data_IF_914645025843
#
_entry.id   IF_914645025843
#
_cell.length_a   1.000
_cell.length_b   1.000
_cell.length_c   1.000
_cell.angle_alpha   90.00
_cell.angle_beta   90.00
_cell.angle_gamma   90.00
#
_symmetry.space_group_name_H-M   'P 1'
#
loop_
_entity.id
_entity.type
_entity.pdbx_description
1 polymer ?
#
# COMPACT_ATOMS: atom_id res chain seq x y z
N UNK A 1 8.19 -25.98 -2.14
CA UNK A 1 7.92 -24.87 -1.87
C UNK A 1 7.75 -24.01 -2.77
N UNK A 2 6.29 -22.99 -2.40
CA UNK A 2 5.76 -21.91 -3.75
C UNK A 2 6.61 -20.77 -3.37
N UNK A 3 6.45 -19.66 -3.81
CA UNK A 3 6.29 -17.83 -3.66
C UNK A 3 5.95 -17.40 -3.24
N UNK A 4 5.70 -16.46 -1.95
CA UNK A 4 5.57 -15.84 -1.69
C UNK A 4 5.32 -14.30 -2.40
N UNK A 5 3.94 -13.88 -2.56
CA UNK A 5 4.37 -12.12 -3.18
C UNK A 5 3.50 -11.36 -2.56
N UNK A 6 4.23 -10.73 -2.02
CA UNK A 6 3.92 -9.56 -0.09
C UNK A 6 2.97 -8.24 -0.95
N UNK A 7 2.91 -7.90 -2.69
CA UNK A 7 2.97 -7.32 -2.80
C UNK A 7 1.70 -7.23 -3.90
N UNK A 8 0.29 -7.31 -4.20
CA UNK A 8 -0.61 -7.90 -5.23
C UNK A 8 -1.65 -6.78 -4.91
N UNK A 9 -2.14 -6.21 -5.85
CA UNK A 9 -3.31 -5.15 -6.61
C UNK A 9 -4.39 -6.25 -7.05
N UNK A 10 -5.32 -6.86 -6.77
CA UNK A 10 -6.66 -7.93 -7.45
C UNK A 10 -7.36 -7.10 -7.58
N UNK A 11 -7.50 -5.85 -7.00
CA UNK A 11 -8.68 -4.95 -7.11
C UNK A 11 -10.11 -4.90 -7.01
N UNK A 12 -10.55 -6.27 -6.31
CA UNK A 12 -11.86 -6.96 -5.89
C UNK A 12 -11.49 -5.88 -4.08
N UNK A 13 -12.45 -5.89 -3.74
CA UNK A 13 -13.90 -5.39 -4.34
C UNK A 13 -13.64 -3.93 -5.17
N UNK A 14 -14.67 -3.94 -5.70
CA UNK A 14 -14.90 -2.49 -6.65
C UNK A 14 -14.40 -2.03 -7.79
N UNK A 15 -13.08 -3.01 -8.22
CA UNK A 15 -12.44 -2.60 -9.05
C UNK A 15 -12.50 -3.93 -10.38
N UNK A 16 -13.37 -5.12 -10.06
CA UNK A 16 -13.03 -6.72 -10.81
C UNK A 16 -13.13 -6.34 -12.33
N UNK A 17 -13.29 -5.56 -12.87
CA UNK A 17 -13.29 -5.04 -14.74
C UNK A 17 -11.85 -4.73 -14.97
N UNK A 18 -10.41 -4.92 -13.66
CA UNK A 18 -9.37 -4.94 -13.87
C UNK A 18 -8.79 -6.41 -13.81
N UNK A 19 -9.25 -6.87 -12.06
CA UNK A 19 -9.16 -8.06 -12.08
C UNK A 19 -9.80 -8.78 -10.86
N UNK A 20 -9.92 -10.06 -10.30
CA UNK A 20 -10.68 -10.46 -8.90
C UNK A 20 -9.46 -11.40 -8.44
N UNK A 21 -9.97 -11.67 -7.18
CA UNK A 21 -9.70 -12.65 -6.28
C UNK A 21 -9.28 -13.62 -6.81
N UNK A 22 -10.42 -13.81 -7.63
CA UNK A 22 -10.41 -15.90 -8.39
C UNK A 22 -9.06 -15.79 -9.40
N UNK A 23 -9.43 -15.18 -10.57
CA UNK A 23 -8.95 -15.26 -11.70
C UNK A 23 -7.15 -14.72 -11.00
N UNK A 24 -6.83 -13.46 -10.54
CA UNK A 24 -5.67 -13.28 -10.04
C UNK A 24 -4.88 -14.40 -9.06
N UNK A 25 -5.70 -15.42 -8.32
CA UNK A 25 -5.08 -16.28 -7.75
C UNK A 25 -4.85 -17.52 -7.98
N UNK A 26 -5.60 -17.78 -9.55
CA UNK A 26 -5.32 -18.86 -10.32
C UNK A 26 -3.89 -18.54 -11.16
N UNK A 27 -3.99 -16.36 -11.81
CA UNK A 27 -2.33 -16.50 -12.50
C UNK A 27 -1.31 -16.87 -11.45
N UNK A 28 -1.58 -16.59 -9.71
CA UNK A 28 -0.61 -16.70 -9.29
C UNK A 28 0.25 -18.36 -8.79
N UNK A 29 -0.95 -18.81 -8.46
CA UNK A 29 -1.03 -20.47 -8.84
C UNK A 29 -0.31 -20.72 -9.73
N UNK A 30 -0.45 -20.62 -11.20
CA UNK A 30 0.50 -21.08 -12.46
C UNK A 30 1.61 -20.47 -12.75
N UNK A 31 1.89 -19.14 -12.20
CA UNK A 31 3.07 -18.81 -11.96
C UNK A 31 4.05 -19.30 -10.93
N UNK A 32 3.00 -20.37 -9.59
CA UNK A 32 4.42 -20.75 -8.74
C UNK A 32 4.54 -20.09 -7.54
N UNK A 33 3.25 -18.72 -7.55
CA UNK A 33 2.99 -17.79 -6.35
C UNK A 33 1.98 -18.94 -5.35
N UNK A 34 2.54 -19.51 -4.01
CA UNK A 34 0.97 -20.17 -3.40
C UNK A 34 0.59 -19.00 -1.85
N UNK A 35 1.09 -17.78 -2.08
CA UNK A 35 0.73 -17.18 -1.12
C UNK A 35 0.97 -15.73 -1.49
N UNK A 36 -0.06 -14.74 -1.22
CA UNK A 36 -0.27 -13.37 -1.92
C UNK A 36 -0.30 -12.58 -0.42
N UNK A 37 0.32 -11.22 -0.63
CA UNK A 37 -0.65 -10.23 0.62
C UNK A 37 -0.82 -9.07 -0.23
N UNK A 38 -2.38 -9.17 0.04
CA UNK A 38 -2.99 -7.98 -1.18
C UNK A 38 -3.19 -6.69 -0.28
N UNK A 39 -2.89 -5.53 -1.34
CA UNK A 39 -3.15 -3.81 -0.82
C UNK A 39 -4.29 -3.79 -0.79
N UNK A 40 -4.49 -2.62 0.35
CA UNK A 40 -5.78 -2.27 0.66
C UNK A 40 -6.63 -1.07 -0.30
N UNK A 41 -6.11 -0.71 -1.26
CA UNK A 41 -6.24 0.22 -2.24
C UNK A 41 -7.68 -0.05 -3.32
N UNK A 42 -8.65 -1.18 -2.89
CA UNK A 42 -9.76 -1.38 -3.15
C UNK A 42 -11.17 -0.18 -3.01
N UNK A 43 -12.25 -0.85 -3.63
CA UNK A 43 -13.55 0.36 -3.78
C UNK A 43 -14.32 -0.63 -2.92
N UNK A 44 -14.96 -0.57 -1.82
CA UNK A 44 -14.31 0.56 -0.90
C UNK A 44 -12.93 -0.15 -0.07
N UNK A 45 -12.19 1.14 0.16
CA UNK A 45 -11.09 0.75 0.51
C UNK A 45 -10.91 -0.42 2.07
N UNK A 46 -9.48 -1.42 2.20
CA UNK A 46 -9.75 -1.59 3.20
C UNK A 46 -8.85 -1.01 4.69
N UNK A 47 -9.81 -0.19 5.27
CA UNK A 47 -9.41 0.42 6.43
C UNK A 47 -9.69 0.59 7.76
N UNK A 48 -10.88 -0.67 8.18
CA UNK A 48 -11.01 -0.87 8.97
C UNK A 48 -11.34 -2.39 9.17
N UNK A 49 -12.09 -2.77 10.75
CA UNK A 49 -12.81 -4.13 10.13
C UNK A 49 -13.44 -4.93 9.73
N UNK A 50 -14.60 -3.98 8.98
CA UNK A 50 -15.49 -4.32 8.68
C UNK A 50 -14.96 -4.64 6.93
N UNK A 51 -14.22 -3.74 6.07
CA UNK A 51 -14.10 -3.82 5.17
C UNK A 51 -12.87 -5.10 4.72
N UNK A 52 -12.13 -4.90 5.89
CA UNK A 52 -11.24 -6.69 6.02
C UNK A 52 -12.05 -7.81 6.36
N UNK A 53 -13.28 -7.83 6.91
CA UNK A 53 -14.00 -8.93 7.02
C UNK A 53 -14.59 -9.43 5.49
N UNK A 54 -15.01 -8.42 5.32
CA UNK A 54 -15.33 -8.16 3.87
C UNK A 54 -14.36 -9.24 2.92
N UNK A 55 -12.95 -8.72 2.83
CA UNK A 55 -12.50 -9.50 1.85
C UNK A 55 -11.84 -10.09 2.30
N UNK A 56 -11.71 -10.94 3.39
CA UNK A 56 -11.38 -12.21 3.88
C UNK A 56 -12.32 -13.45 3.30
N UNK A 57 -13.95 -12.44 3.30
CA UNK A 57 -14.44 -13.60 3.46
C UNK A 57 -14.73 -13.88 1.74
N UNK A 58 -14.57 -12.78 0.79
CA UNK A 58 -14.74 -12.94 -0.54
C UNK A 58 -13.29 -13.98 -1.17
N UNK A 59 -12.21 -13.72 -0.85
CA UNK A 59 -11.17 -14.47 -0.83
C UNK A 59 -11.22 -16.01 -0.54
N UNK A 60 -11.73 -16.10 0.71
CA UNK A 60 -12.25 -17.75 1.25
C UNK A 60 -12.76 -18.15 0.07
N UNK A 61 -13.89 -17.73 -0.74
CA UNK A 61 -14.57 -18.62 -1.14
C UNK A 61 -14.21 -18.64 -2.62
N UNK A 62 -13.11 -17.72 -3.16
CA UNK A 62 -12.64 -17.71 -4.56
C UNK A 62 -11.19 -18.05 -4.88
N UNK A 63 -10.43 -17.68 -3.73
CA UNK A 63 -8.79 -17.57 -3.68
C UNK A 63 -8.56 -19.38 -4.21
N UNK A 64 -7.31 -19.40 -4.74
CA UNK A 64 -7.03 -21.01 -4.43
C UNK A 64 -5.25 -21.10 -4.43
N UNK A 65 -5.34 -19.79 -3.66
CA UNK A 65 -3.60 -20.04 -2.56
C UNK A 65 -3.72 -19.36 -1.50
N UNK A 66 -2.86 -19.52 -0.97
CA UNK A 66 -2.98 -18.70 0.30
C UNK A 66 -3.09 -17.36 0.46
N UNK A 67 -3.87 -16.43 0.94
CA UNK A 67 -4.18 -15.03 1.28
C UNK A 67 -3.59 -14.46 2.42
N UNK A 68 -3.59 -12.94 2.52
CA UNK A 68 -3.54 -11.92 3.53
C UNK A 68 -3.65 -10.54 2.67
N UNK A 69 -4.42 -9.77 3.67
CA UNK A 69 -4.74 -8.49 3.17
C UNK A 69 -4.21 -7.40 4.46
N UNK A 70 -3.36 -6.27 3.88
CA UNK A 70 -2.88 -5.20 4.52
C UNK A 70 -4.04 -3.91 4.82
N UNK A 71 -3.94 -3.71 6.25
CA UNK A 71 -5.08 -2.73 6.50
C UNK A 71 -4.52 -1.40 5.75
N UNK A 72 -4.92 -0.35 5.34
CA UNK A 72 -4.52 0.70 4.82
C UNK A 72 -4.61 2.20 6.25
N UNK A 73 -3.68 2.80 6.04
CA UNK A 73 -3.70 3.81 7.01
C UNK A 73 -4.31 4.35 6.15
N UNK A 74 -5.03 5.49 7.30
CA UNK A 74 -5.56 6.99 6.76
C UNK A 74 -5.16 8.20 7.85
N UNK A 75 -5.32 9.12 7.70
CA UNK A 75 -4.94 10.46 8.58
C UNK A 75 -5.96 10.06 9.89
N UNK A 76 -7.21 9.24 9.87
CA UNK A 76 -8.02 9.39 10.92
C UNK A 76 -8.33 7.73 11.93
N UNK A 77 -7.76 7.06 11.02
CA UNK A 77 -8.57 5.21 11.22
C UNK A 77 -7.46 4.36 12.48
N UNK A 78 -6.41 5.64 13.03
CA UNK A 78 -5.26 4.75 14.00
C UNK A 78 -5.91 3.51 14.53
N UNK A 79 -7.43 3.74 15.33
CA UNK A 79 -7.28 2.74 16.56
C UNK A 79 -8.11 1.23 15.74
N UNK A 80 -8.30 1.72 13.98
CA UNK A 80 -9.04 0.74 13.25
C UNK A 80 -7.19 -0.43 12.87
N UNK A 81 -6.17 0.61 12.92
CA UNK A 81 -4.53 0.23 12.65
C UNK A 81 -4.62 -1.03 13.41
N UNK A 82 -4.49 -0.49 14.41
CA UNK A 82 -4.06 -1.48 15.34
C UNK A 82 -4.99 -2.62 16.09
N UNK A 83 -6.19 -2.72 15.98
CA UNK A 83 -7.45 -3.21 16.29
C UNK A 83 -7.88 -4.48 15.68
N UNK A 84 -7.86 -3.74 14.16
CA UNK A 84 -8.44 -5.14 13.06
C UNK A 84 -7.64 -6.14 12.84
N UNK A 85 -8.30 -7.44 13.10
CA UNK A 85 -7.90 -8.93 13.12
C UNK A 85 -8.57 -10.04 12.16
N UNK A 86 -7.28 -10.25 11.04
CA UNK A 86 -6.02 -10.93 11.20
C UNK A 86 -5.70 -9.81 9.61
N UNK A 87 -4.41 -8.59 10.58
CA UNK A 87 -4.45 -8.08 9.19
C UNK A 87 -2.58 -8.29 9.02
N UNK A 88 -2.40 -8.34 8.20
CA UNK A 88 -0.99 -8.55 7.73
C UNK A 88 0.51 -7.58 8.02
N UNK A 89 -0.42 -6.70 7.42
CA UNK A 89 1.05 -5.47 8.10
C UNK A 89 -0.56 -4.10 7.48
N UNK A 90 0.17 -2.65 7.91
CA UNK A 90 -0.10 -1.46 8.07
C UNK A 90 0.61 -1.00 6.37
N UNK A 91 -0.95 -0.64 5.80
CA UNK A 91 0.18 -0.24 3.95
C UNK A 91 -0.19 1.25 4.58
N UNK A 92 0.90 2.21 3.96
CA UNK A 92 0.89 3.29 4.19
C UNK A 92 1.43 4.17 2.70
N UNK A 93 0.43 4.98 2.03
CA UNK A 93 0.97 5.98 0.64
C UNK A 93 1.46 6.78 1.18
N UNK A 94 2.69 7.39 1.06
CA UNK A 94 3.15 8.55 1.51
C UNK A 94 2.72 9.68 0.35
N UNK A 95 2.88 9.37 -0.83
CA UNK A 95 2.39 10.17 -2.02
C UNK A 95 1.52 9.25 -3.23
N UNK A 96 1.33 9.75 -4.04
CA UNK A 96 0.42 9.05 -5.38
C UNK A 96 -0.88 8.34 -5.30
N UNK A 97 -1.59 8.35 -4.32
CA UNK A 97 -2.40 8.15 -3.21
C UNK A 97 -3.65 8.61 -4.02
N UNK A 98 -4.96 7.92 -4.26
CA UNK A 98 -6.36 8.52 -4.30
C UNK A 98 -6.85 8.44 -3.11
N UNK A 99 -8.13 9.07 -2.94
CA UNK A 99 -8.82 9.62 -1.93
C UNK A 99 -8.10 9.06 -0.70
N UNK A 100 -8.82 8.56 0.46
CA UNK A 100 -8.67 9.29 1.84
C UNK A 100 -7.70 8.17 2.55
N UNK A 101 -6.61 7.24 1.47
CA UNK A 101 -5.36 6.45 1.78
C UNK A 101 -3.98 7.55 1.36
N UNK A 102 -4.45 8.62 1.00
CA UNK A 102 -2.75 9.31 1.20
C UNK A 102 -2.40 9.70 2.10
N UNK A 103 -1.27 9.62 3.29
CA UNK A 103 -0.95 9.76 4.75
C UNK A 103 0.84 10.86 4.02
N UNK A 104 0.52 11.77 4.16
CA UNK A 104 1.50 12.74 3.56
C UNK A 104 2.36 13.23 4.94
N UNK A 105 1.34 13.91 5.61
CA UNK A 105 1.36 14.63 6.56
C UNK A 105 2.20 14.26 7.82
N UNK A 106 3.47 15.21 8.38
CA UNK A 106 4.56 14.29 9.38
C UNK A 106 3.77 14.34 10.57
N UNK A 107 2.84 14.52 10.97
CA UNK A 107 2.21 14.13 11.74
C UNK A 107 1.21 13.11 12.31
N UNK A 108 0.56 13.01 10.75
CA UNK A 108 -0.50 11.76 10.83
C UNK A 108 0.90 10.20 10.79
N UNK A 109 1.91 10.59 10.25
CA UNK A 109 3.45 9.30 10.04
C UNK A 109 3.58 9.26 11.23
N UNK A 110 3.74 9.96 12.13
CA UNK A 110 4.53 9.85 13.52
C UNK A 110 3.58 9.06 14.44
N UNK A 111 2.43 9.58 14.64
CA UNK A 111 1.28 9.03 15.28
C UNK A 111 0.87 7.40 14.65
N UNK A 112 1.31 7.08 13.44
CA UNK A 112 1.01 5.53 13.24
C UNK A 112 2.12 5.09 13.46
N UNK A 113 3.16 5.82 13.32
CA UNK A 113 4.73 4.57 13.59
C UNK A 113 4.63 4.79 15.44
N UNK A 114 4.52 5.46 15.71
CA UNK A 114 4.59 5.68 17.30
C UNK A 114 3.29 4.79 18.16
N UNK A 115 2.49 4.29 17.67
CA UNK A 115 1.27 3.16 17.74
C UNK A 115 1.42 1.77 17.13
N UNK A 116 1.41 1.03 18.41
CA UNK A 116 1.27 -0.16 17.84
C UNK A 116 2.80 -1.35 17.02
N UNK A 117 2.49 -2.37 16.83
CA UNK A 117 3.65 -3.26 16.70
C UNK A 117 3.59 -4.32 14.93
N UNK A 118 2.66 -4.04 14.62
CA UNK A 118 2.45 -4.49 13.33
C UNK A 118 3.49 -3.68 12.24
N UNK A 119 3.98 -4.71 11.34
CA UNK A 119 4.95 -4.03 10.63
C UNK A 119 4.01 -3.15 9.51
N UNK A 120 4.75 -1.72 9.18
CA UNK A 120 4.45 -0.81 8.08
C UNK A 120 5.11 -1.03 6.94
N UNK A 121 4.48 -1.17 6.01
CA UNK A 121 4.73 -1.16 4.39
C UNK A 121 4.46 0.32 3.58
N UNK A 122 5.58 0.51 2.68
CA UNK A 122 5.14 2.16 2.41
C UNK A 122 5.22 2.20 1.03
N UNK A 123 4.54 3.09 0.57
CA UNK A 123 4.97 3.43 -0.74
C UNK A 123 5.69 5.06 -0.46
N UNK A 124 6.66 4.69 -0.84
CA UNK A 124 8.07 5.97 -0.45
C UNK A 124 7.56 6.89 -1.70
N UNK A 125 7.00 7.91 -1.98
CA UNK A 125 6.94 9.14 -2.75
C UNK A 125 6.78 10.20 -1.79
N UNK A 126 7.01 11.53 -2.12
CA UNK A 126 7.57 12.57 -1.54
C UNK A 126 6.31 13.17 -2.22
N UNK A 127 4.78 13.64 -1.77
CA UNK A 127 3.77 13.69 -2.49
C UNK A 127 3.87 15.20 -2.50
N UNK A 128 4.67 15.92 -1.71
CA UNK A 128 5.01 18.08 -1.22
C UNK A 128 5.82 17.66 -2.94
N UNK A 129 6.80 17.09 -3.03
CA UNK A 129 7.62 17.09 -4.49
C UNK A 129 6.79 16.84 -6.14
N UNK A 130 5.99 15.60 -5.49
CA UNK A 130 5.31 15.51 -6.71
C UNK A 130 4.16 16.70 -7.05
N UNK A 131 3.62 16.96 -6.36
CA UNK A 131 2.87 18.39 -6.70
C UNK A 131 3.68 19.25 -7.30
N UNK A 132 4.50 19.63 -7.07
CA UNK A 132 5.53 20.80 -7.25
C UNK A 132 5.92 20.56 -8.95
N UNK A 133 6.39 19.12 -8.74
CA UNK A 133 6.70 18.86 -10.42
C UNK A 133 5.39 18.65 -11.55
N UNK A 134 4.73 17.98 -10.64
CA UNK A 134 3.19 18.24 -11.55
C UNK A 134 2.77 19.18 -11.91
N UNK A 135 2.89 20.49 -11.25
CA UNK A 135 3.05 21.95 -11.38
C UNK A 135 4.15 22.63 -12.62
N UNK A 136 5.25 21.89 -12.61
CA UNK A 136 6.78 22.38 -13.62
C UNK A 136 6.10 21.74 -14.98
N UNK A 137 5.46 20.79 -15.05
CA UNK A 137 5.51 20.13 -16.39
C UNK A 137 3.67 19.91 -17.01
N UNK A 138 3.40 21.17 -16.53
CA UNK A 138 1.83 20.73 -16.87
C UNK A 138 0.78 20.89 -18.49
N UNK A 139 2.35 21.36 -18.74
CA UNK A 139 1.95 21.73 -20.39
C UNK A 139 2.40 20.29 -20.86
N UNK A 140 2.91 19.35 -20.94
CA UNK A 140 3.52 17.73 -21.35
C UNK A 140 2.50 16.48 -20.89
N UNK A 141 2.05 16.47 -22.52
CA UNK A 141 1.18 15.10 -22.45
C UNK A 141 1.66 13.71 -22.50
N UNK A 142 3.29 13.86 -22.49
CA UNK A 142 4.01 12.41 -23.50
C UNK A 142 4.07 11.55 -22.33
N UNK A 143 4.21 10.51 -22.86
CA UNK A 143 4.39 9.54 -21.47
C UNK A 143 5.57 9.18 -21.00
N UNK A 144 6.85 9.88 -21.28
CA UNK A 144 7.76 9.99 -20.78
C UNK A 144 7.46 11.09 -19.46
N UNK A 145 6.92 12.01 -19.31
CA UNK A 145 6.69 13.23 -18.19
C UNK A 145 6.37 12.87 -17.06
N UNK A 146 5.99 11.39 -16.83
CA UNK A 146 5.35 10.58 -15.65
C UNK A 146 6.96 10.05 -14.72
N UNK A 147 7.92 10.06 -15.72
CA UNK A 147 9.48 9.62 -14.98
C UNK A 147 9.96 10.77 -14.42
N UNK A 148 9.92 12.00 -15.06
CA UNK A 148 10.36 13.09 -14.44
C UNK A 148 9.88 13.64 -13.73
N UNK A 149 8.20 13.42 -13.80
CA UNK A 149 7.35 13.89 -12.35
C UNK A 149 7.62 13.23 -11.23
N UNK A 150 7.82 11.50 -11.52
CA UNK A 150 7.80 10.83 -10.33
C UNK A 150 9.68 10.73 -10.49
N UNK A 151 10.36 11.18 -9.49
CA UNK A 151 12.43 11.69 -9.90
C UNK A 151 12.54 10.93 -8.76
N UNK A 152 13.48 9.91 -9.06
CA UNK A 152 14.45 9.70 -7.89
C UNK A 152 14.54 10.51 -6.31
N UNK A 153 14.45 11.53 -6.41
CA UNK A 153 14.21 12.61 -5.64
C UNK A 153 13.14 12.26 -4.32
N UNK A 154 12.01 12.18 -5.17
CA UNK A 154 11.24 11.95 -4.50
C UNK A 154 10.96 10.99 -3.74
N UNK A 155 11.15 9.67 -3.98
CA UNK A 155 11.50 8.26 -3.81
C UNK A 155 12.29 8.65 -2.46
N UNK A 156 13.48 8.72 -2.83
CA UNK A 156 14.80 9.29 -2.04
C UNK A 156 14.28 9.70 -0.82
N UNK A 157 13.48 11.28 -0.80
CA UNK A 157 13.02 11.73 0.60
C UNK A 157 11.93 11.27 0.95
N UNK A 158 10.87 10.18 0.52
CA UNK A 158 10.13 9.68 1.26
C UNK A 158 10.35 8.27 2.23
N UNK A 159 11.46 7.67 1.88
CA UNK A 159 12.34 6.70 2.01
C UNK A 159 13.30 6.90 3.35
N UNK A 160 13.96 7.94 3.15
CA UNK A 160 14.73 8.67 4.06
C UNK A 160 13.70 8.55 5.60
N UNK A 161 12.74 9.74 5.04
CA UNK A 161 11.41 9.75 6.02
C UNK A 161 10.70 8.90 6.34
N UNK A 162 10.69 7.83 6.15
CA UNK A 162 9.73 6.30 7.02
C UNK A 162 11.11 5.91 7.23
N UNK A 163 12.30 5.63 7.21
CA UNK A 163 13.28 4.94 8.02
C UNK A 163 13.83 5.51 9.25
N UNK A 164 13.79 7.37 8.98
CA UNK A 164 13.56 8.02 10.46
C UNK A 164 12.79 7.83 11.14
N UNK A 165 11.54 7.67 11.14
CA UNK A 165 10.00 7.14 11.73
C UNK A 165 10.10 6.18 12.25
N UNK A 166 10.63 4.90 11.55
CA UNK A 166 10.80 3.56 11.82
C UNK A 166 11.84 3.35 12.84
N UNK A 167 13.12 4.01 13.11
CA UNK A 167 14.15 3.96 13.78
C UNK A 167 13.55 4.71 15.20
N UNK A 168 12.71 6.24 14.93
CA UNK A 168 12.71 6.57 16.26
C UNK A 168 11.50 5.84 17.01
N UNK A 169 10.62 4.91 16.30
CA UNK A 169 9.72 4.62 17.38
C UNK A 169 9.81 2.97 17.06
N UNK A 170 11.39 2.37 16.69
CA UNK A 170 11.83 1.07 16.98
C UNK A 170 10.06 0.36 15.97
N UNK A 171 10.00 0.57 14.85
CA UNK A 171 9.26 -0.01 13.96
C UNK A 171 9.70 -1.08 12.84
N UNK A 172 8.78 -1.98 12.69
CA UNK A 172 8.99 -2.83 11.48
C UNK A 172 8.67 -1.80 10.45
N UNK A 173 9.82 -1.97 9.76
CA UNK A 173 8.99 -1.09 8.24
C UNK A 173 9.21 -2.13 6.96
N UNK A 174 8.72 -1.96 5.97
CA UNK A 174 9.04 -2.64 4.38
C UNK A 174 8.61 -1.13 3.84
N UNK A 175 10.06 -0.88 2.94
CA UNK A 175 10.04 -0.20 1.63
C UNK A 175 9.29 -0.81 0.65
N UNK A 176 8.04 -1.22 0.08
CA UNK A 176 7.99 -1.52 -1.39
C UNK A 176 8.53 -0.89 -2.32
N UNK A 177 8.81 -1.95 -3.39
CA UNK A 177 9.66 -1.43 -4.60
C UNK A 177 10.07 -0.62 -4.90
N UNK A 178 10.81 -0.45 -4.05
CA UNK A 178 12.17 0.38 -4.01
C UNK A 178 12.98 -0.25 -5.44
N UNK A 179 13.07 0.74 -6.26
CA UNK A 179 13.72 1.33 -8.02
C UNK A 179 14.46 2.47 -8.26
N UNK A 180 14.38 2.78 -7.11
CA UNK A 180 16.11 3.53 -7.18
C UNK A 180 17.27 4.01 -6.49
N UNK A 181 17.92 4.28 -7.03
CA UNK A 181 19.63 4.46 -6.44
C UNK A 181 19.80 5.51 -5.08
#
# INVERSE_FOLDING_TARGET
PGVIDPHVHFREPGKEYKEDLASGSRAAARGGVTSFLEMPNTSPATTDQATLTDKLARAAKSSVVNYGFFIGATPKNLESLNAAHPACGIKIFMGCSTGDLLVHKQEDLERIFANGTRIVAVHAEDEERLHQRRAQFADRTDAAVHSEIRDNQSAAIATARALALAKKYRRRLHILHLSTR
#
